data_IF_416082024234
#
_entry.id   IF_416082024234
#
_cell.length_a   1.000
_cell.length_b   1.000
_cell.length_c   1.000
_cell.angle_alpha   90.00
_cell.angle_beta   90.00
_cell.angle_gamma   90.00
#
_symmetry.space_group_name_H-M   'P 1'
#
loop_
_entity.id
_entity.type
_entity.pdbx_description
1 polymer ?
#
# COMPACT_ATOMS: atom_id res chain seq x y z
N UNK A 1 16.43 -19.00 7.16
CA UNK A 1 15.47 -17.61 6.36
C UNK A 1 16.19 -17.47 5.16
N UNK A 2 15.50 -17.79 4.11
CA UNK A 2 16.50 -17.91 3.20
C UNK A 2 16.31 -16.25 2.24
N UNK A 3 17.14 -15.00 2.46
CA UNK A 3 16.98 -13.91 1.91
C UNK A 3 17.20 -13.92 0.00
N UNK A 4 15.76 -13.69 0.24
CA UNK A 4 15.17 -13.68 -1.49
C UNK A 4 16.29 -12.61 -2.20
N UNK A 5 17.07 -12.43 -2.26
CA UNK A 5 18.02 -11.25 -2.83
C UNK A 5 17.64 -10.83 -4.06
N UNK A 6 16.78 -10.04 -4.50
CA UNK A 6 16.07 -9.31 -5.51
C UNK A 6 17.61 -8.60 -6.35
N UNK A 7 17.91 -9.87 -7.55
CA UNK A 7 18.99 -9.27 -8.31
C UNK A 7 18.49 -7.66 -8.63
N UNK A 8 17.69 -7.19 -9.51
CA UNK A 8 16.89 -5.86 -10.20
C UNK A 8 16.68 -4.85 -9.07
N UNK A 9 16.34 -5.52 -7.89
CA UNK A 9 15.81 -4.48 -6.44
C UNK A 9 14.39 -4.48 -6.62
N UNK A 10 14.36 -3.55 -5.89
CA UNK A 10 12.28 -2.95 -6.08
C UNK A 10 11.89 -1.48 -7.02
N UNK A 11 11.16 -1.16 -7.07
CA UNK A 11 10.33 -0.59 -7.58
C UNK A 11 8.83 -0.18 -7.53
N UNK A 12 8.71 0.93 -7.24
CA UNK A 12 7.36 1.68 -6.73
C UNK A 12 6.55 2.29 -7.99
N UNK A 13 5.28 1.86 -8.15
CA UNK A 13 4.71 2.87 -9.23
C UNK A 13 3.47 3.10 -8.82
N UNK A 14 3.08 4.79 -8.29
CA UNK A 14 2.23 5.11 -8.24
C UNK A 14 0.64 5.26 -9.07
N UNK A 15 -0.07 4.47 -8.92
CA UNK A 15 -1.16 4.50 -9.84
C UNK A 15 -2.56 5.63 -9.71
N UNK A 16 -2.17 6.29 -8.49
CA UNK A 16 -3.56 7.28 -7.88
C UNK A 16 -3.84 8.29 -9.25
N UNK A 17 -2.94 9.07 -10.22
CA UNK A 17 -3.49 9.71 -11.99
C UNK A 17 -3.51 8.48 -12.63
N UNK A 18 -3.89 7.12 -12.62
CA UNK A 18 -3.68 6.24 -13.70
C UNK A 18 -5.51 5.74 -13.52
N UNK A 19 -6.26 6.44 -14.60
CA UNK A 19 -7.61 6.20 -14.05
C UNK A 19 -8.43 5.04 -15.12
N UNK A 20 -7.36 4.95 -16.27
CA UNK A 20 -7.72 4.02 -17.19
C UNK A 20 -6.87 2.77 -17.47
N UNK A 21 -7.26 1.65 -16.55
CA UNK A 21 -7.43 0.13 -16.19
C UNK A 21 -5.72 -0.23 -17.97
N UNK A 22 -6.31 0.57 -18.82
CA UNK A 22 -5.44 0.21 -20.14
C UNK A 22 -4.15 0.69 -20.23
N UNK A 23 -3.92 1.89 -19.59
CA UNK A 23 -2.74 2.33 -19.23
C UNK A 23 -1.81 1.59 -18.13
N UNK A 24 -2.53 1.34 -17.21
CA UNK A 24 -1.49 0.49 -16.34
C UNK A 24 -0.16 -0.06 -16.74
N UNK A 25 0.29 -1.03 -18.07
CA UNK A 25 1.28 -1.34 -18.38
C UNK A 25 1.88 0.01 -18.81
N UNK A 26 1.23 1.09 -19.49
CA UNK A 26 2.42 2.67 -19.51
C UNK A 26 2.91 3.06 -18.88
N UNK A 27 1.88 3.02 -17.49
CA UNK A 27 2.69 3.79 -15.94
C UNK A 27 3.85 2.88 -15.71
N UNK A 28 3.89 1.15 -15.73
CA UNK A 28 4.79 0.56 -15.15
C UNK A 28 6.01 0.75 -15.63
N UNK A 29 5.87 0.92 -17.33
CA UNK A 29 7.31 1.09 -18.09
C UNK A 29 7.59 2.12 -17.83
N UNK A 30 6.76 3.35 -17.80
CA UNK A 30 7.55 4.52 -17.61
C UNK A 30 8.06 4.92 -16.31
N UNK A 31 7.42 4.22 -15.32
CA UNK A 31 8.55 3.96 -13.74
C UNK A 31 9.65 3.54 -13.96
N UNK A 32 9.90 2.25 -14.41
CA UNK A 32 10.94 1.68 -15.26
C UNK A 32 11.93 1.84 -16.20
N UNK A 33 10.96 3.43 -16.60
CA UNK A 33 12.32 4.06 -17.35
C UNK A 33 12.04 3.87 -18.85
N UNK A 34 11.22 2.96 -19.25
CA UNK A 34 10.75 2.66 -20.67
C UNK A 34 9.85 3.52 -21.20
N UNK A 35 10.40 3.31 -22.41
CA UNK A 35 9.16 4.37 -23.81
C UNK A 35 8.71 3.73 -24.73
N UNK A 36 8.39 4.28 -25.64
CA UNK A 36 7.84 3.67 -27.33
C UNK A 36 9.34 3.49 -27.65
N UNK A 37 9.54 2.81 -28.70
CA UNK A 37 10.27 2.48 -29.66
C UNK A 37 10.26 2.05 -30.92
N UNK A 38 10.90 2.26 -31.84
CA UNK A 38 10.22 2.53 -33.49
C UNK A 38 10.28 0.48 -33.62
N UNK A 39 8.85 0.65 -33.87
CA UNK A 39 8.16 -0.78 -34.01
C UNK A 39 7.80 -1.36 -32.83
N UNK A 40 8.19 -0.78 -31.62
CA UNK A 40 7.91 -1.23 -30.29
C UNK A 40 7.20 -0.31 -29.02
N UNK A 41 6.00 -0.28 -28.65
CA UNK A 41 5.15 0.47 -27.88
C UNK A 41 6.14 -0.13 -26.30
N UNK A 42 6.17 0.88 -25.30
CA UNK A 42 6.45 0.87 -23.91
C UNK A 42 5.81 -0.44 -23.14
N UNK A 43 4.90 -1.15 -23.52
CA UNK A 43 4.19 -2.08 -22.74
C UNK A 43 4.77 -3.75 -23.06
N UNK A 44 5.18 -3.42 -24.86
CA UNK A 44 5.92 -4.62 -24.94
C UNK A 44 7.55 -4.16 -25.09
N UNK A 45 8.32 -3.00 -24.37
CA UNK A 45 9.58 -3.29 -23.82
C UNK A 45 9.59 -3.68 -22.78
N UNK A 46 8.34 -3.23 -22.00
CA UNK A 46 8.02 -3.55 -20.37
C UNK A 46 8.09 -4.89 -20.13
N UNK A 47 7.65 -5.43 -21.00
CA UNK A 47 7.76 -7.49 -20.99
C UNK A 47 8.35 -8.26 -21.53
N UNK A 48 9.60 -7.17 -22.41
CA UNK A 48 10.80 -7.98 -22.69
C UNK A 48 11.96 -7.51 -21.81
N UNK A 49 11.78 -6.49 -21.19
CA UNK A 49 12.96 -6.18 -20.05
C UNK A 49 12.40 -7.20 -18.65
N UNK A 50 11.43 -7.79 -18.32
CA UNK A 50 11.13 -8.36 -17.05
C UNK A 50 10.93 -9.87 -17.58
N UNK A 51 11.03 -10.06 -18.87
CA UNK A 51 11.22 -11.92 -18.54
C UNK A 51 12.31 -12.59 -18.24
N UNK A 52 13.11 -11.63 -18.14
CA UNK A 52 14.87 -12.59 -17.05
C UNK A 52 14.78 -11.82 -15.74
N UNK A 53 14.22 -10.69 -15.45
CA UNK A 53 14.54 -9.77 -14.54
C UNK A 53 14.17 -10.49 -13.24
N UNK A 54 14.78 -10.26 -11.65
CA UNK A 54 14.52 -10.45 -10.47
C UNK A 54 14.19 -9.30 -9.53
N UNK A 55 12.78 -8.32 -10.13
CA UNK A 55 12.61 -7.70 -9.00
C UNK A 55 11.25 -7.74 -8.21
N UNK A 56 11.17 -7.03 -7.78
CA UNK A 56 9.54 -6.30 -6.52
C UNK A 56 9.58 -5.32 -7.53
N UNK A 57 7.99 -5.17 -8.39
CA UNK A 57 7.11 -4.03 -8.61
C UNK A 57 5.99 -3.62 -6.92
N UNK A 58 6.03 -2.78 -6.54
CA UNK A 58 4.76 -2.08 -5.72
C UNK A 58 3.84 -1.78 -6.67
N UNK A 59 2.65 -1.90 -6.61
CA UNK A 59 1.94 -1.10 -7.19
C UNK A 59 0.55 -0.42 -5.92
N UNK A 60 0.74 0.75 -6.43
CA UNK A 60 0.09 1.86 -5.20
C UNK A 60 -0.89 2.66 -5.77
N UNK A 61 -2.07 2.46 -4.88
CA UNK A 61 -3.54 2.63 -5.57
C UNK A 61 -4.38 1.93 -6.40
N UNK A 62 -4.07 0.34 -6.49
CA UNK A 62 -4.96 -0.45 -7.66
C UNK A 62 -6.11 -0.54 -7.79
N UNK A 63 -6.87 -0.21 -6.45
CA UNK A 63 -8.47 0.04 -6.22
C UNK A 63 -9.08 0.68 -7.66
N UNK A 64 -8.58 1.63 -8.02
CA UNK A 64 -9.42 2.18 -9.20
C UNK A 64 -9.57 1.51 -10.74
N UNK A 65 -8.26 0.55 -10.66
CA UNK A 65 -7.56 0.12 -12.12
C UNK A 65 -7.81 -1.65 -12.18
N UNK A 66 -8.48 -1.67 -10.88
CA UNK A 66 -9.04 -3.32 -10.60
C UNK A 66 -8.98 -4.40 -11.68
N UNK A 67 -9.54 -3.60 -13.14
CA UNK A 67 -9.78 -4.44 -14.48
C UNK A 67 -8.21 -4.63 -14.62
N UNK A 68 -7.46 -3.80 -14.95
CA UNK A 68 -5.85 -4.20 -15.48
C UNK A 68 -5.09 -5.64 -14.39
N UNK A 69 -6.10 -6.05 -13.36
CA UNK A 69 -5.71 -7.20 -12.86
C UNK A 69 -5.55 -8.59 -13.97
N UNK A 70 -6.24 -8.52 -14.86
CA UNK A 70 -5.86 -9.31 -15.92
C UNK A 70 -4.06 -9.09 -17.11
N UNK A 71 -4.02 -8.08 -17.05
CA UNK A 71 -2.91 -7.35 -17.34
C UNK A 71 -1.12 -7.98 -16.70
N UNK A 72 -1.70 -7.73 -15.17
CA UNK A 72 -0.89 -7.84 -14.39
C UNK A 72 -0.57 -9.27 -14.40
N UNK A 73 -1.48 -10.94 -14.76
CA UNK A 73 -1.26 -12.05 -14.50
C UNK A 73 -0.53 -11.92 -15.96
N UNK A 74 -0.88 -11.70 -17.24
CA UNK A 74 0.02 -12.36 -18.16
C UNK A 74 1.25 -11.85 -17.79
N UNK A 75 1.70 -10.42 -17.13
CA UNK A 75 3.33 -9.92 -16.86
C UNK A 75 3.93 -10.92 -16.05
N UNK A 76 3.02 -11.56 -14.83
CA UNK A 76 3.46 -12.46 -14.23
C UNK A 76 3.63 -13.94 -14.71
N UNK A 77 2.83 -14.11 -15.59
CA UNK A 77 3.07 -15.78 -16.49
C UNK A 77 4.61 -15.37 -17.44
N UNK A 78 4.52 -14.28 -17.91
CA UNK A 78 5.68 -14.06 -18.97
C UNK A 78 7.22 -14.09 -18.13
N UNK A 79 7.06 -13.72 -17.01
CA UNK A 79 8.09 -12.78 -15.63
C UNK A 79 7.92 -13.88 -14.57
N UNK A 80 8.80 -15.09 -14.88
CA UNK A 80 8.53 -15.50 -13.22
C UNK A 80 9.75 -14.91 -12.27
N UNK A 81 10.34 -14.65 -12.68
CA UNK A 81 11.34 -13.90 -11.43
C UNK A 81 10.39 -12.67 -10.73
N UNK A 82 9.67 -11.91 -11.09
CA UNK A 82 8.76 -10.51 -11.41
C UNK A 82 7.75 -11.24 -9.65
N UNK A 83 7.67 -10.21 -9.10
CA UNK A 83 7.32 -10.42 -7.54
C UNK A 83 6.56 -8.90 -7.63
N UNK A 84 5.10 -9.20 -6.89
CA UNK A 84 3.74 -8.04 -7.30
C UNK A 84 3.77 -7.62 -6.08
N UNK A 85 3.58 -6.85 -5.26
CA UNK A 85 3.03 -6.11 -4.04
C UNK A 85 1.75 -4.88 -4.40
N UNK A 86 0.62 -5.18 -4.34
CA UNK A 86 -0.29 -4.56 -4.76
C UNK A 86 -0.96 -3.77 -3.39
N UNK A 87 -0.87 -2.90 -3.51
CA UNK A 87 -2.24 -1.91 -2.19
C UNK A 87 -3.38 -1.43 -2.70
N UNK A 88 -4.39 -2.08 -2.09
CA UNK A 88 -5.90 -1.78 -2.70
C UNK A 88 -6.90 -2.16 -1.85
N UNK A 89 -7.67 -1.29 -1.73
CA UNK A 89 -8.94 -1.68 -0.96
C UNK A 89 -10.09 -3.15 -0.99
N UNK A 90 -9.20 -3.33 -2.39
CA UNK A 90 -9.92 -4.54 -3.00
C UNK A 90 -9.37 -5.85 -3.15
N UNK A 91 -9.43 -7.31 -3.61
CA UNK A 91 -8.57 -7.58 -3.69
C UNK A 91 -9.08 -7.91 -5.30
N UNK A 92 -7.40 -8.42 -5.83
CA UNK A 92 -7.31 -8.00 -7.33
C UNK A 92 -7.85 -9.51 -8.46
N UNK A 93 -8.32 -10.19 -7.58
CA UNK A 93 -9.07 -11.62 -7.58
C UNK A 93 -8.09 -12.62 -8.83
N UNK A 94 -6.70 -12.90 -8.70
CA UNK A 94 -5.53 -13.41 -9.21
C UNK A 94 -5.78 -14.97 -8.47
N UNK A 95 -5.48 -15.73 -9.31
CA UNK A 95 -5.24 -17.30 -8.86
C UNK A 95 -3.87 -17.28 -7.60
N UNK A 96 -3.10 -16.73 -7.90
CA UNK A 96 -1.56 -16.78 -7.22
C UNK A 96 -2.02 -15.49 -6.47
N UNK A 97 -2.79 -14.72 -6.11
CA UNK A 97 -2.82 -13.69 -5.11
C UNK A 97 -3.07 -14.25 -3.80
N UNK A 98 -2.41 -13.65 -3.36
CA UNK A 98 -2.41 -13.80 -1.44
C UNK A 98 -2.71 -12.20 -0.60
N UNK A 99 -3.95 -12.35 -0.34
CA UNK A 99 -4.43 -11.08 0.53
C UNK A 99 -4.05 -10.92 1.62
N UNK A 100 -3.39 -9.58 2.14
CA UNK A 100 -3.16 -9.37 3.45
C UNK A 100 -3.81 -8.39 4.23
N UNK A 101 -4.97 -8.13 4.63
CA UNK A 101 -5.56 -7.34 5.02
C UNK A 101 -5.03 -6.43 6.01
N UNK A 102 -4.85 -5.65 6.26
CA UNK A 102 -4.92 -4.33 7.13
C UNK A 102 -5.38 -4.30 7.67
N UNK A 103 -5.53 -4.60 9.41
CA UNK A 103 -6.79 -3.91 10.16
C UNK A 103 -6.53 -2.68 10.70
N UNK A 104 -7.60 -2.08 11.32
CA UNK A 104 -7.54 -1.15 12.07
C UNK A 104 -6.80 -1.39 13.48
N UNK A 105 -6.06 0.26 14.19
CA UNK A 105 -5.65 0.27 15.19
C UNK A 105 -6.34 -0.39 16.04
N UNK A 106 -5.72 -0.89 17.58
CA UNK A 106 -6.47 -1.63 18.44
C UNK A 106 -6.92 -0.35 19.43
N UNK A 107 -8.13 -0.48 19.59
CA UNK A 107 -9.27 0.49 20.72
C UNK A 107 -9.06 0.22 21.65
N UNK A 108 -8.92 0.62 22.95
CA UNK A 108 -8.91 0.94 24.23
C UNK A 108 -10.31 0.23 24.41
N UNK A 109 -10.37 -0.73 24.96
CA UNK A 109 -11.80 -1.19 25.07
C UNK A 109 -12.17 -1.44 26.96
N UNK A 110 -13.50 -0.99 27.78
CA UNK A 110 -13.39 -1.15 28.83
C UNK A 110 -13.16 -0.10 29.83
N UNK A 111 -12.67 0.11 30.75
CA UNK A 111 -12.30 0.95 32.07
C UNK A 111 -11.26 1.88 30.99
N UNK A 112 -11.77 3.26 30.42
CA UNK A 112 -10.09 4.01 30.02
C UNK A 112 -9.71 4.88 31.07
N UNK A 113 -8.35 3.98 30.89
CA UNK A 113 -7.49 4.99 32.41
C UNK A 113 -6.44 5.72 31.21
N UNK A 114 -5.83 6.30 31.99
CA UNK A 114 -4.21 7.02 31.21
C UNK A 114 -3.66 5.46 30.90
N UNK A 115 -3.49 4.80 32.01
CA UNK A 115 -2.60 3.76 31.66
C UNK A 115 -2.91 3.35 30.08
N UNK A 116 -4.14 2.51 30.34
CA UNK A 116 -4.38 1.95 29.26
C UNK A 116 -4.42 2.62 27.58
N UNK A 117 -4.94 3.94 27.65
CA UNK A 117 -4.92 5.22 26.73
C UNK A 117 -3.37 4.98 26.36
N UNK A 118 -2.33 5.37 27.08
CA UNK A 118 -0.91 5.54 26.24
C UNK A 118 -0.34 3.84 25.71
N UNK A 119 -1.47 2.98 26.18
CA UNK A 119 -0.88 1.68 25.66
C UNK A 119 -1.65 1.44 24.05
N UNK A 120 -2.72 1.98 23.65
CA UNK A 120 -3.69 1.87 22.07
C UNK A 120 -2.27 2.50 21.54
N UNK A 121 -1.67 1.78 20.56
CA UNK A 121 -1.28 2.13 18.80
C UNK A 121 -2.11 3.30 18.66
N UNK A 122 -3.59 3.54 18.85
CA UNK A 122 -4.53 4.92 17.78
C UNK A 122 -4.11 5.76 18.71
N UNK A 123 -3.95 5.71 19.63
CA UNK A 123 -3.63 7.00 20.86
C UNK A 123 -2.50 7.62 20.68
N UNK A 124 -1.42 6.46 20.73
CA UNK A 124 0.02 7.01 20.37
C UNK A 124 0.61 7.67 18.96
N UNK A 125 -0.42 7.29 18.09
CA UNK A 125 -0.77 7.90 17.21
C UNK A 125 -1.32 9.23 16.78
N UNK A 126 -2.19 9.27 17.43
CA UNK A 126 -3.15 10.71 17.82
C UNK A 126 -2.34 11.92 18.49
N UNK A 127 -1.63 11.39 19.85
CA UNK A 127 -0.80 12.15 20.65
C UNK A 127 0.27 12.72 19.46
N UNK A 128 0.81 11.96 18.99
CA UNK A 128 2.30 11.97 17.67
C UNK A 128 1.60 13.26 16.78
N UNK A 129 0.41 13.34 16.25
CA UNK A 129 0.11 13.87 15.26
C UNK A 129 -0.65 15.16 16.04
N UNK A 130 -0.96 15.41 16.73
CA UNK A 130 -1.60 16.35 17.55
C UNK A 130 -0.54 17.21 18.45
N UNK A 131 0.90 16.96 18.51
CA UNK A 131 2.00 17.33 19.10
C UNK A 131 2.32 18.45 17.84
N UNK A 132 2.41 17.53 16.35
CA UNK A 132 2.83 18.31 15.47
C UNK A 132 2.01 19.64 15.17
N UNK A 133 0.82 19.73 15.59
CA UNK A 133 0.02 20.85 15.63
C UNK A 133 0.35 22.11 16.43
N UNK A 134 1.15 21.68 17.55
CA UNK A 134 1.22 22.67 18.81
C UNK A 134 1.47 21.81 20.12
N UNK A 135 2.40 22.43 21.33
CA UNK A 135 1.76 22.02 22.34
C UNK A 135 0.51 21.82 22.66
N UNK A 136 0.90 20.46 23.20
CA UNK A 136 -0.37 19.39 23.99
C UNK A 136 -0.52 19.76 25.28
N UNK A 137 -1.95 20.36 26.23
CA UNK A 137 -2.05 19.98 27.38
C UNK A 137 -1.51 19.06 28.11
N UNK A 138 -1.73 18.57 29.43
CA UNK A 138 -1.43 17.44 29.89
C UNK A 138 -2.73 16.50 29.84
N UNK A 139 -1.95 15.17 29.19
CA UNK A 139 -3.69 14.45 29.21
C UNK A 139 -3.77 13.73 30.54
N UNK A 140 -5.25 14.45 31.42
CA UNK A 140 -5.56 13.78 32.79
C UNK A 140 -6.63 13.03 31.82
N UNK A 141 -7.53 13.01 33.07
CA UNK A 141 -8.22 11.81 32.73
C UNK A 141 -9.65 11.90 31.87
N UNK A 142 -9.75 13.58 32.33
CA UNK A 142 -10.88 14.10 31.29
C UNK A 142 -10.43 14.29 29.50
N UNK A 143 -9.50 14.35 29.53
CA UNK A 143 -8.85 14.46 28.11
C UNK A 143 -8.94 12.90 27.91
N UNK A 144 -7.95 12.24 28.86
CA UNK A 144 -7.78 10.47 27.80
C UNK A 144 -9.12 10.03 27.56
N UNK A 145 -10.30 10.40 28.25
CA UNK A 145 -11.76 9.76 27.39
C UNK A 145 -12.21 10.58 26.38
N UNK A 146 -11.98 11.84 26.25
CA UNK A 146 -12.40 12.55 24.67
C UNK A 146 -11.59 11.67 23.83
N UNK A 147 -10.20 11.52 23.70
CA UNK A 147 -9.06 11.16 22.97
C UNK A 147 -9.67 9.84 22.35
N UNK A 148 -10.03 9.28 23.35
CA UNK A 148 -10.58 7.29 23.32
C UNK A 148 -12.24 7.74 22.50
N UNK A 149 -12.74 8.34 22.88
CA UNK A 149 -13.93 8.23 22.21
C UNK A 149 -13.87 9.05 20.29
N UNK A 150 -12.98 9.92 20.16
CA UNK A 150 -11.90 10.38 18.85
C UNK A 150 -11.81 8.71 18.21
N UNK A 151 -10.83 8.26 18.73
CA UNK A 151 -10.10 7.45 18.24
C UNK A 151 -11.16 6.39 17.64
N UNK A 152 -11.99 6.14 18.54
CA UNK A 152 -13.63 4.77 18.46
C UNK A 152 -14.14 5.59 17.16
N UNK A 153 -14.33 6.85 17.11
CA UNK A 153 -15.48 7.57 15.76
C UNK A 153 -15.13 7.25 15.22
N UNK A 154 -13.21 7.10 14.84
CA UNK A 154 -12.79 7.13 13.60
C UNK A 154 -12.08 5.72 13.38
N UNK A 155 -13.04 4.45 14.16
CA UNK A 155 -12.61 3.15 13.48
C UNK A 155 -11.70 2.40 13.82
N UNK A 156 -10.36 3.63 14.36
CA UNK A 156 -9.18 2.87 14.71
C UNK A 156 -8.44 3.35 13.67
N UNK A 157 -9.10 4.00 12.34
CA UNK A 157 -8.17 4.30 11.38
C UNK A 157 -6.99 5.32 11.53
N UNK A 158 -5.91 4.99 11.01
CA UNK A 158 -5.05 5.89 10.92
C UNK A 158 -4.89 7.17 9.52
N UNK A 159 -5.70 8.13 10.08
CA UNK A 159 -5.61 8.94 8.67
C UNK A 159 -4.59 10.06 8.78
#
# INVERSE_FOLDING_TARGET
>A
MMHHHLRDGGRVVFLERTHDPALVMVAIAEAMGLADSPGRSAPQNLRHALRNADLLLVLDNFEHVLPAATEIAGLLTDAPGVRILATSRAPLRLSAERVVPLQPMALAHGQVTRETLLASDAVALFLDRAEHQGPLPPVDEPAARAIAEICARVDGLPL
#
